data_IF_470923970359
#
_entry.id   IF_470923970359
#
_cell.length_a   1.000
_cell.length_b   1.000
_cell.length_c   1.000
_cell.angle_alpha   90.00
_cell.angle_beta   90.00
_cell.angle_gamma   90.00
#
_symmetry.space_group_name_H-M   'P 1'
#
loop_
_entity.id
_entity.type
_entity.pdbx_description
1 polymer ?
#
# COMPACT_ATOMS: atom_id res chain seq x y z
N UNK A 1 11.65 -16.49 -71.90
CA UNK A 1 12.52 -17.51 -70.96
C UNK A 1 13.86 -16.75 -70.14
N UNK A 2 13.84 -16.42 -69.17
CA UNK A 2 13.68 -17.28 -67.63
C UNK A 2 13.39 -16.08 -66.70
N UNK A 3 12.58 -16.04 -65.77
CA UNK A 3 13.01 -15.05 -64.61
C UNK A 3 13.63 -15.94 -63.03
N UNK A 4 13.80 -14.82 -62.64
CA UNK A 4 14.38 -15.40 -61.23
C UNK A 4 15.32 -14.21 -60.09
N UNK A 5 15.28 -13.66 -59.06
CA UNK A 5 14.33 -13.68 -57.83
C UNK A 5 14.85 -12.47 -57.17
N UNK A 6 13.96 -11.78 -56.52
CA UNK A 6 13.23 -12.27 -55.17
C UNK A 6 14.18 -12.74 -54.29
N UNK A 7 14.17 -11.78 -53.62
CA UNK A 7 15.22 -11.52 -52.48
C UNK A 7 15.42 -10.88 -51.29
N UNK A 8 13.95 -10.96 -51.14
CA UNK A 8 13.51 -10.60 -49.38
C UNK A 8 14.52 -10.58 -48.22
N UNK A 9 14.29 -9.59 -47.86
CA UNK A 9 14.97 -10.41 -46.33
C UNK A 9 16.23 -10.56 -45.52
N UNK A 10 17.12 -10.04 -45.59
CA UNK A 10 18.00 -10.33 -44.61
C UNK A 10 18.12 -8.98 -43.33
N UNK A 11 16.61 -9.29 -42.38
CA UNK A 11 16.67 -8.34 -41.14
C UNK A 11 17.59 -9.47 -40.04
N UNK A 12 19.12 -8.79 -39.79
CA UNK A 12 19.90 -9.17 -39.81
C UNK A 12 19.31 -10.07 -38.14
N UNK A 13 20.00 -10.88 -37.87
CA UNK A 13 19.75 -11.80 -36.57
C UNK A 13 20.33 -10.21 -35.60
N UNK A 14 19.64 -10.17 -34.32
CA UNK A 14 19.98 -9.69 -33.32
C UNK A 14 20.99 -10.39 -32.46
N UNK A 15 22.43 -9.80 -32.45
CA UNK A 15 23.26 -9.77 -31.71
C UNK A 15 23.48 -10.81 -30.67
N UNK A 16 24.35 -12.22 -30.56
CA UNK A 16 24.11 -12.25 -28.89
C UNK A 16 24.24 -11.54 -27.69
N UNK A 17 24.97 -10.69 -28.03
CA UNK A 17 25.04 -9.43 -26.87
C UNK A 17 23.93 -8.87 -26.73
N UNK A 18 23.68 -8.35 -27.97
CA UNK A 18 22.17 -7.43 -27.91
C UNK A 18 20.90 -8.28 -27.60
N UNK A 19 21.11 -9.60 -27.39
CA UNK A 19 19.95 -10.66 -26.60
C UNK A 19 19.82 -10.10 -25.44
N UNK A 20 21.33 -10.65 -25.06
CA UNK A 20 21.54 -10.71 -23.62
C UNK A 20 21.54 -9.46 -22.48
N UNK A 21 22.08 -8.66 -23.31
CA UNK A 21 21.63 -7.07 -22.66
C UNK A 21 20.07 -6.53 -22.43
N UNK A 22 19.36 -7.06 -23.71
CA UNK A 22 17.88 -6.83 -23.47
C UNK A 22 17.54 -7.80 -22.39
N UNK A 23 17.77 -9.48 -22.64
CA UNK A 23 17.50 -9.75 -21.32
C UNK A 23 18.09 -9.43 -20.12
N UNK A 24 19.05 -9.21 -20.08
CA UNK A 24 19.41 -8.44 -18.65
C UNK A 24 18.62 -6.79 -18.32
N UNK A 25 18.76 -6.10 -18.83
CA UNK A 25 17.82 -5.22 -19.41
C UNK A 25 16.48 -5.26 -18.26
N UNK A 26 16.06 -6.24 -19.46
CA UNK A 26 14.44 -6.35 -18.63
C UNK A 26 14.13 -7.15 -17.61
N UNK A 27 15.07 -8.01 -17.07
CA UNK A 27 15.33 -8.62 -15.66
C UNK A 27 15.85 -7.81 -14.83
N UNK A 28 16.56 -6.67 -15.06
CA UNK A 28 16.93 -5.93 -13.72
C UNK A 28 15.69 -4.35 -13.57
N UNK A 29 14.97 -4.47 -14.87
CA UNK A 29 13.39 -3.50 -14.33
C UNK A 29 12.12 -4.57 -13.91
N UNK A 30 12.43 -5.51 -14.19
CA UNK A 30 11.59 -6.59 -13.22
C UNK A 30 12.27 -6.95 -11.94
N UNK A 31 13.35 -6.53 -11.52
CA UNK A 31 13.55 -6.52 -10.17
C UNK A 31 13.69 -5.27 -9.37
N UNK A 32 13.58 -4.18 -10.24
CA UNK A 32 13.20 -3.16 -9.43
C UNK A 32 11.67 -2.78 -8.99
N UNK A 33 10.90 -3.19 -10.03
CA UNK A 33 9.50 -3.66 -9.78
C UNK A 33 8.93 -4.27 -8.71
N UNK A 34 9.73 -5.53 -8.29
CA UNK A 34 9.51 -6.55 -7.25
C UNK A 34 10.29 -5.70 -6.10
N UNK A 35 11.24 -5.01 -6.24
CA UNK A 35 11.74 -3.93 -5.02
C UNK A 35 10.56 -2.80 -4.60
N UNK A 36 9.99 -2.36 -5.83
CA UNK A 36 9.15 -1.20 -5.28
C UNK A 36 7.77 -1.78 -4.80
N UNK A 37 7.50 -2.68 -5.04
CA UNK A 37 6.37 -3.76 -4.51
C UNK A 37 6.65 -4.04 -3.57
N UNK A 38 7.53 -4.70 -2.96
CA UNK A 38 7.99 -5.28 -1.45
C UNK A 38 7.64 -3.80 -0.82
N UNK A 39 8.61 -2.98 -1.17
CA UNK A 39 8.62 -1.59 -0.15
C UNK A 39 6.94 -1.08 0.19
N UNK A 40 6.38 -1.10 -1.09
CA UNK A 40 4.91 -0.41 -0.99
C UNK A 40 4.01 -2.07 0.07
N UNK A 41 4.10 -2.57 0.14
CA UNK A 41 4.06 -3.93 0.87
C UNK A 41 4.21 -3.95 2.56
N UNK A 42 5.20 -3.18 2.57
CA UNK A 42 5.72 -3.28 4.43
C UNK A 42 4.79 -2.20 4.67
N UNK A 43 5.01 -0.79 3.56
CA UNK A 43 4.40 0.51 4.01
C UNK A 43 2.77 -0.28 4.53
N UNK A 44 2.45 -1.46 3.71
CA UNK A 44 0.89 -1.35 4.21
C UNK A 44 0.76 -2.61 5.27
N UNK A 45 1.84 -3.49 5.60
CA UNK A 45 1.46 -4.25 6.32
C UNK A 45 2.01 -3.75 8.18
N UNK A 46 2.94 -2.12 7.19
CA UNK A 46 3.27 -1.46 8.48
C UNK A 46 1.88 -0.60 9.03
N UNK A 47 1.22 -0.29 8.44
CA UNK A 47 -0.53 0.30 8.72
C UNK A 47 -1.21 -0.36 9.52
N UNK A 48 -1.50 0.23 10.78
CA UNK A 48 -1.59 -0.23 12.01
C UNK A 48 -3.40 -0.69 12.36
N UNK A 49 -3.46 -2.01 12.10
CA UNK A 49 -5.10 -2.57 12.32
C UNK A 49 -5.66 -2.08 12.99
N UNK A 50 -7.02 -2.69 13.01
CA UNK A 50 -7.69 -2.57 14.45
C UNK A 50 -7.45 -3.70 15.64
N UNK A 51 -7.22 -2.69 16.69
CA UNK A 51 -6.94 -2.99 18.36
C UNK A 51 -7.85 -3.24 19.16
N UNK A 52 -9.41 -3.58 18.39
CA UNK A 52 -10.17 -3.70 19.89
C UNK A 52 -10.46 -2.10 20.20
N UNK A 53 -11.10 -1.86 21.52
CA UNK A 53 -11.74 -1.40 22.27
C UNK A 53 -10.48 -0.76 22.89
N UNK A 54 -10.01 0.46 22.90
CA UNK A 54 -9.31 1.42 23.48
C UNK A 54 -9.07 1.51 24.84
N UNK A 55 -7.69 1.42 25.05
CA UNK A 55 -7.19 0.66 26.45
C UNK A 55 -6.64 2.38 27.08
N UNK A 56 -6.52 2.35 28.54
CA UNK A 56 -5.07 3.75 28.84
C UNK A 56 -4.14 3.41 28.93
N UNK A 57 -3.76 2.07 29.14
CA UNK A 57 -2.34 1.65 29.31
C UNK A 57 -1.65 1.23 28.23
N UNK A 58 -2.53 1.17 26.80
CA UNK A 58 -1.81 0.90 25.66
C UNK A 58 -1.34 2.20 24.64
N UNK A 59 -0.04 2.54 24.17
CA UNK A 59 0.39 2.90 22.93
C UNK A 59 -0.34 3.08 21.86
N UNK A 60 -0.79 3.32 21.28
CA UNK A 60 -1.24 3.30 19.20
C UNK A 60 -0.58 4.28 18.59
N UNK A 61 0.05 3.38 17.50
CA UNK A 61 0.45 3.75 16.33
C UNK A 61 -0.38 4.87 15.20
N UNK A 62 0.39 5.87 14.34
CA UNK A 62 -0.48 6.24 13.48
C UNK A 62 -1.07 4.83 12.34
N UNK A 63 -2.28 5.06 12.41
CA UNK A 63 -3.35 4.30 11.45
C UNK A 63 -4.12 3.33 12.04
N UNK A 64 -4.10 3.07 13.10
CA UNK A 64 -4.46 2.32 14.40
C UNK A 64 -5.84 2.39 14.60
N UNK A 65 -6.71 1.87 14.93
CA UNK A 65 -8.02 1.79 14.52
C UNK A 65 -8.52 1.57 15.94
N UNK A 66 -9.62 1.81 16.71
CA UNK A 66 -9.52 1.47 18.09
C UNK A 66 -11.45 1.76 18.27
N UNK A 67 -12.02 1.10 18.87
CA UNK A 67 -13.55 1.30 19.34
C UNK A 67 -13.42 2.01 20.71
N UNK A 68 -13.94 3.07 20.40
CA UNK A 68 -14.22 3.83 22.28
C UNK A 68 -15.79 4.68 22.28
N UNK A 69 -16.49 4.44 23.01
CA UNK A 69 -18.10 5.05 23.05
C UNK A 69 -18.68 4.87 22.11
N UNK A 70 -18.37 3.68 21.52
CA UNK A 70 -19.59 2.92 20.67
C UNK A 70 -19.00 3.14 19.28
N UNK A 71 -17.73 4.12 19.01
CA UNK A 71 -17.67 4.91 17.53
C UNK A 71 -16.32 3.95 17.24
N UNK A 72 -15.97 4.39 16.13
CA UNK A 72 -14.35 4.07 15.81
C UNK A 72 -13.24 5.18 15.32
N UNK A 73 -12.53 4.90 15.83
CA UNK A 73 -11.37 6.11 15.84
C UNK A 73 -10.15 5.75 15.59
N UNK A 74 -9.69 6.34 14.40
CA UNK A 74 -7.95 6.12 13.46
C UNK A 74 -7.32 7.05 14.72
N UNK A 75 -6.11 6.67 14.87
CA UNK A 75 -4.96 7.44 15.21
C UNK A 75 -4.20 8.27 14.06
N UNK A 76 -4.27 9.24 14.46
CA UNK A 76 -3.57 9.96 13.59
C UNK A 76 -1.75 10.07 13.14
N UNK A 77 -1.53 9.87 14.74
CA UNK A 77 -0.02 10.25 14.89
C UNK A 77 0.05 9.32 16.15
N UNK A 78 1.36 8.66 16.17
CA UNK A 78 1.92 7.93 17.76
C UNK A 78 1.38 8.26 18.91
N UNK A 79 0.18 7.66 19.37
CA UNK A 79 -0.46 8.35 21.08
C UNK A 79 0.71 7.37 22.01
N UNK A 80 0.74 8.57 23.08
CA UNK A 80 1.44 7.94 24.41
C UNK A 80 -0.07 7.30 24.73
N UNK A 81 0.68 6.26 25.98
CA UNK A 81 -0.43 5.60 26.83
C UNK A 81 -1.42 6.70 27.43
N UNK A 82 -2.51 6.91 27.55
CA UNK A 82 -3.55 7.22 28.81
C UNK A 82 -4.12 8.76 27.67
N UNK A 83 -3.51 9.00 26.21
CA UNK A 83 -4.55 9.75 25.52
C UNK A 83 -5.72 9.33 24.99
N UNK A 84 -6.72 9.79 25.43
CA UNK A 84 -8.00 9.12 25.00
C UNK A 84 -8.67 9.74 23.91
N UNK A 85 -9.38 8.80 23.20
CA UNK A 85 -9.75 9.16 21.16
C UNK A 85 -11.12 10.53 21.51
N UNK A 86 -11.91 10.14 22.32
CA UNK A 86 -12.86 11.75 22.64
C UNK A 86 -12.26 12.94 22.98
N UNK A 87 -10.91 13.10 23.39
CA UNK A 87 -10.61 14.43 24.43
C UNK A 87 -9.38 14.99 23.18
N UNK A 88 -8.55 13.89 22.57
CA UNK A 88 -7.79 14.14 22.35
C UNK A 88 -7.39 14.25 20.21
N UNK A 89 -8.03 15.24 19.76
CA UNK A 89 -8.50 15.40 18.42
C UNK A 89 -7.23 15.47 17.47
N UNK A 90 -6.66 16.14 18.03
CA UNK A 90 -4.60 15.91 17.15
C UNK A 90 -4.25 14.81 17.10
N UNK A 91 -4.31 14.00 18.12
CA UNK A 91 -4.00 12.37 17.71
C UNK A 91 -5.20 11.24 17.51
N UNK A 92 -6.32 11.69 17.73
CA UNK A 92 -7.70 10.40 17.38
C UNK A 92 -8.67 11.38 16.54
N UNK A 93 -9.00 10.88 14.78
CA UNK A 93 -9.55 11.30 14.49
C UNK A 93 -11.27 10.09 14.30
N UNK A 94 -12.23 10.67 14.54
CA UNK A 94 -13.79 10.24 14.06
C UNK A 94 -13.85 9.08 12.92
N UNK A 95 -13.70 7.89 12.77
CA UNK A 95 -13.87 7.42 11.37
C UNK A 95 -15.31 7.02 11.46
N UNK A 96 -15.72 6.16 12.25
CA UNK A 96 -17.62 6.12 12.18
C UNK A 96 -18.53 6.74 13.70
N UNK A 97 -18.83 6.72 13.45
CA UNK A 97 -20.34 7.33 14.40
C UNK A 97 -21.08 6.31 14.71
N UNK A 98 -21.63 5.87 16.08
CA UNK A 98 -23.09 5.46 15.89
C UNK A 98 -24.09 5.88 15.80
N UNK A 99 -24.86 5.04 14.88
CA UNK A 99 -26.15 5.22 14.57
C UNK A 99 -26.80 6.40 15.39
N UNK A 100 -27.02 7.63 15.65
CA UNK A 100 -28.39 8.31 16.69
C UNK A 100 -29.43 7.75 16.32
N UNK A 101 -30.24 6.69 17.40
CA UNK A 101 -31.72 6.53 16.45
C UNK A 101 -32.64 7.93 17.41
N UNK A 102 -33.29 8.64 15.68
CA UNK A 102 -33.78 9.80 16.39
C UNK A 102 -34.87 9.35 17.39
N UNK A 103 -35.07 10.24 18.36
CA UNK A 103 -36.47 10.58 19.24
C UNK A 103 -37.68 10.20 17.93
N UNK A 104 -38.33 8.73 17.90
CA UNK A 104 -39.51 8.84 17.29
C UNK A 104 -40.29 10.12 17.58
N UNK A 105 -41.00 10.90 17.14
CA UNK A 105 -42.40 11.92 17.15
C UNK A 105 -42.92 11.63 18.39
#
# INVERSE_FOLDING_TARGET
MRGTLGGESMKRPISKTAFYDFVGMTFDQLCDEIRALRVRLETLESADTYKGIWQRALPYRKGAQVSHQGALWVCLSDSNPGLQPSQNPTHWQLAAKPRTKGKLP
#
